data_IF_563387414337
#
_entry.id   IF_563387414337
#
_cell.length_a   1.000
_cell.length_b   1.000
_cell.length_c   1.000
_cell.angle_alpha   90.00
_cell.angle_beta   90.00
_cell.angle_gamma   90.00
#
_symmetry.space_group_name_H-M   'P 1'
#
loop_
_entity.id
_entity.type
_entity.pdbx_description
1 polymer ?
#
# COMPACT_ATOMS: atom_id res chain seq x y z
N UNK A 1 15.36 20.72 -28.00
CA UNK A 1 14.83 20.02 -27.19
C UNK A 1 15.19 19.51 -25.86
N UNK A 2 16.41 19.65 -25.09
CA UNK A 2 17.53 18.79 -24.75
C UNK A 2 16.66 17.59 -23.79
N UNK A 3 17.31 16.17 -23.96
CA UNK A 3 17.08 14.77 -23.27
C UNK A 3 16.24 15.10 -22.03
N UNK A 4 16.59 15.82 -21.09
CA UNK A 4 15.84 16.24 -19.94
C UNK A 4 14.71 16.95 -19.89
N UNK A 5 14.53 17.79 -20.77
CA UNK A 5 12.71 18.58 -21.46
C UNK A 5 11.93 17.06 -22.15
N UNK A 6 12.58 16.11 -22.62
CA UNK A 6 11.81 15.50 -23.15
C UNK A 6 11.46 14.12 -22.62
N UNK A 7 12.00 14.08 -21.26
CA UNK A 7 11.78 13.01 -19.94
C UNK A 7 10.57 14.35 -19.47
N UNK A 8 10.93 15.24 -18.62
CA UNK A 8 9.86 16.40 -18.13
C UNK A 8 8.65 16.14 -19.16
N UNK A 9 8.51 16.05 -20.49
CA UNK A 9 7.08 16.37 -20.98
C UNK A 9 6.94 14.93 -21.24
N UNK A 10 7.07 13.62 -20.99
CA UNK A 10 7.02 12.28 -20.97
C UNK A 10 6.04 12.15 -19.60
N UNK A 11 6.93 12.72 -18.55
CA UNK A 11 6.66 12.17 -16.95
C UNK A 11 5.32 13.26 -16.81
N UNK A 12 5.05 14.43 -17.32
CA UNK A 12 3.70 15.33 -17.07
C UNK A 12 2.51 14.47 -18.45
N UNK A 13 2.88 14.05 -19.29
CA UNK A 13 1.93 12.92 -19.90
C UNK A 13 1.66 11.63 -19.52
N UNK A 14 2.48 11.23 -18.82
CA UNK A 14 2.13 10.09 -18.58
C UNK A 14 1.65 9.97 -16.79
N UNK A 15 1.50 11.23 -16.31
CA UNK A 15 1.30 11.37 -15.04
C UNK A 15 0.49 10.20 -13.77
N UNK A 16 -1.02 9.98 -14.98
CA UNK A 16 -1.82 9.13 -14.29
C UNK A 16 -1.55 7.37 -14.28
N UNK A 17 -0.72 7.35 -15.25
CA UNK A 17 -0.16 5.35 -15.13
C UNK A 17 0.98 5.59 -13.96
N UNK A 18 1.78 6.91 -14.04
CA UNK A 18 2.85 6.81 -12.75
C UNK A 18 2.01 7.14 -11.36
N UNK A 19 1.08 7.63 -11.38
CA UNK A 19 0.19 7.64 -10.09
C UNK A 19 -0.36 6.03 -9.62
N UNK A 20 -0.88 5.17 -10.71
CA UNK A 20 -1.19 4.20 -10.40
C UNK A 20 -0.09 2.95 -10.60
N UNK A 21 1.10 3.37 -11.32
CA UNK A 21 1.62 2.37 -10.42
C UNK A 21 2.64 2.59 -9.29
N UNK A 22 2.85 3.76 -8.61
CA UNK A 22 2.96 4.20 -6.81
C UNK A 22 2.12 3.47 -6.21
N UNK A 23 0.51 3.74 -6.31
CA UNK A 23 -0.30 3.17 -5.39
C UNK A 23 -0.21 1.58 -5.55
N UNK A 24 -0.23 0.96 -6.98
CA UNK A 24 0.29 -0.05 -6.84
C UNK A 24 1.26 -0.83 -6.02
N UNK A 25 2.54 -0.25 -6.08
CA UNK A 25 3.86 -0.60 -5.46
C UNK A 25 4.06 -0.42 -4.15
N UNK A 26 3.06 0.78 -3.39
CA UNK A 26 2.70 0.90 -2.31
C UNK A 26 1.82 -0.11 -1.83
N UNK A 27 0.87 -0.46 -2.04
CA UNK A 27 0.16 -1.41 -1.99
C UNK A 27 0.96 -2.91 -1.59
N UNK A 28 1.71 -3.10 -2.50
CA UNK A 28 3.07 -4.40 -2.19
C UNK A 28 3.68 -3.90 -1.31
N UNK A 29 4.24 -2.89 -0.83
CA UNK A 29 5.11 -2.54 0.61
C UNK A 29 4.05 -2.20 1.77
N UNK A 30 3.29 -2.15 1.25
CA UNK A 30 2.60 -2.30 2.80
C UNK A 30 1.62 -3.50 3.17
N UNK A 31 1.64 -4.42 2.32
CA UNK A 31 1.40 -5.93 2.91
C UNK A 31 3.08 -6.76 3.47
N UNK A 32 4.30 -5.74 3.03
CA UNK A 32 5.13 -6.80 3.25
C UNK A 32 5.75 -6.91 5.10
N UNK A 33 5.12 -8.21 5.47
CA UNK A 33 5.54 -8.53 6.83
C UNK A 33 6.65 -9.48 7.22
N UNK A 34 7.13 -10.07 6.15
CA UNK A 34 8.02 -10.86 6.99
C UNK A 34 9.68 -9.92 6.88
N UNK A 35 9.66 -9.27 5.63
CA UNK A 35 11.01 -8.06 6.34
C UNK A 35 10.98 -7.30 7.61
N UNK A 36 9.88 -7.00 7.97
CA UNK A 36 9.67 -6.41 8.98
C UNK A 36 9.60 -7.24 10.33
N UNK A 37 8.82 -8.30 10.63
CA UNK A 37 9.32 -8.82 11.31
C UNK A 37 10.67 -9.54 11.87
N UNK A 38 11.49 -10.00 10.57
CA UNK A 38 13.24 -10.06 10.96
C UNK A 38 13.99 -8.56 11.42
N UNK A 39 13.69 -8.12 10.98
CA UNK A 39 14.70 -7.10 11.18
C UNK A 39 14.23 -5.39 12.63
N UNK A 40 13.31 -6.22 13.36
CA UNK A 40 13.38 -5.80 14.75
C UNK A 40 12.09 -5.06 14.59
N UNK A 41 11.37 -4.90 13.82
CA UNK A 41 9.75 -4.07 13.79
C UNK A 41 9.14 -4.47 14.67
N UNK A 42 9.02 -5.63 15.44
CA UNK A 42 7.49 -5.83 16.36
C UNK A 42 7.66 -5.42 18.03
N UNK A 43 8.55 -4.61 18.19
CA UNK A 43 8.32 -3.87 19.34
C UNK A 43 7.13 -3.02 19.66
N UNK A 44 6.44 -2.90 20.69
CA UNK A 44 5.11 -2.68 21.30
C UNK A 44 4.99 -1.37 21.66
N UNK A 45 4.15 -0.73 20.77
CA UNK A 45 3.92 0.74 21.23
C UNK A 45 5.26 1.32 20.31
N UNK A 46 6.23 0.89 19.79
CA UNK A 46 6.93 1.68 19.32
C UNK A 46 7.60 1.44 17.77
N UNK A 47 7.61 0.36 17.25
CA UNK A 47 7.83 -0.13 15.82
C UNK A 47 7.02 -1.20 15.20
N UNK A 48 5.53 -1.64 16.07
CA UNK A 48 4.86 -2.91 15.58
C UNK A 48 4.30 -2.34 14.77
N UNK A 49 3.75 -2.59 13.72
CA UNK A 49 2.66 -2.28 12.78
C UNK A 49 1.68 -3.35 12.72
N UNK A 50 0.32 -2.62 12.07
CA UNK A 50 -0.68 -3.74 12.25
C UNK A 50 -0.50 -5.50 11.50
N UNK A 51 0.21 -5.31 10.45
CA UNK A 51 0.71 -6.68 9.61
C UNK A 51 1.63 -7.40 10.51
N UNK A 52 2.43 -6.94 11.42
CA UNK A 52 3.49 -7.50 12.04
C UNK A 52 2.73 -8.11 13.91
N UNK A 53 1.67 -7.28 14.13
CA UNK A 53 0.54 -7.85 15.21
C UNK A 53 0.02 -8.87 15.15
N UNK A 54 -0.44 -9.13 13.86
CA UNK A 54 -1.53 -10.16 12.97
C UNK A 54 -0.60 -11.40 13.15
N UNK A 55 0.44 -11.33 12.96
CA UNK A 55 1.53 -12.87 12.61
C UNK A 55 1.96 -13.27 14.04
N UNK A 56 2.73 -11.77 15.05
CA UNK A 56 2.55 -12.10 16.06
C UNK A 56 1.40 -12.84 17.02
N UNK A 57 0.71 -11.97 16.38
CA UNK A 57 -0.44 -13.33 17.57
C UNK A 57 -0.91 -14.67 17.20
N UNK A 58 -0.88 -14.45 16.20
CA UNK A 58 -1.21 -16.16 15.07
C UNK A 58 -0.51 -16.49 15.83
N UNK A 59 1.11 -16.72 16.20
CA UNK A 59 2.24 -17.44 16.03
C UNK A 59 1.85 -17.83 17.81
N UNK A 60 1.66 -16.84 18.57
CA UNK A 60 0.85 -17.16 19.93
C UNK A 60 -0.04 -17.77 20.29
N UNK A 61 -1.04 -18.49 19.04
CA UNK A 61 -2.33 -18.81 19.42
C UNK A 61 -3.48 -17.60 19.66
N UNK A 62 -3.20 -16.42 19.88
CA UNK A 62 -4.44 -15.98 19.64
C UNK A 62 -5.25 -15.73 18.40
N UNK A 63 -5.58 -16.57 17.98
CA UNK A 63 -6.68 -15.92 17.12
C UNK A 63 -7.60 -15.33 16.78
N UNK A 64 -8.32 -14.95 17.71
CA UNK A 64 -9.22 -13.90 17.93
C UNK A 64 -8.93 -12.97 17.70
N UNK A 65 -7.71 -12.30 18.40
CA UNK A 65 -7.29 -10.81 18.28
C UNK A 65 -6.53 -11.03 17.03
N UNK A 66 -5.85 -12.13 16.48
CA UNK A 66 -5.35 -11.60 14.62
C UNK A 66 -6.64 -11.61 13.85
N UNK A 67 -7.57 -12.45 13.87
CA UNK A 67 -8.58 -12.37 12.93
C UNK A 67 -9.64 -11.15 13.11
N UNK A 68 -9.47 -10.40 14.40
CA UNK A 68 -10.01 -8.96 14.27
C UNK A 68 -9.42 -8.00 13.90
N UNK A 69 -8.15 -8.49 13.65
CA UNK A 69 -7.07 -6.93 13.55
C UNK A 69 -6.76 -7.17 11.69
N UNK A 70 -7.06 -8.34 11.15
CA UNK A 70 -6.70 -8.42 9.74
C UNK A 70 -7.86 -8.64 9.36
N UNK A 71 -8.94 -8.57 9.45
CA UNK A 71 -10.68 -8.08 8.71
C UNK A 71 -10.17 -6.38 9.25
N UNK A 72 -10.33 -5.75 9.91
CA UNK A 72 -9.96 -4.23 10.03
C UNK A 72 -9.02 -4.16 8.88
N UNK A 73 -7.77 -4.63 8.35
CA UNK A 73 -6.94 -4.32 7.74
C UNK A 73 -7.80 -4.83 6.49
N UNK A 74 -8.09 -5.73 5.96
CA UNK A 74 -8.60 -6.08 4.81
C UNK A 74 -9.46 -4.70 4.46
N UNK A 75 -10.35 -4.45 5.48
CA UNK A 75 -11.29 -2.90 5.17
C UNK A 75 -10.89 -1.75 4.83
N UNK A 76 -9.66 -1.71 5.28
CA UNK A 76 -8.64 -0.30 5.19
C UNK A 76 -7.78 -0.76 3.56
N UNK A 77 -7.46 -1.92 3.47
CA UNK A 77 -6.88 -2.23 2.52
C UNK A 77 -7.98 -1.58 0.87
N UNK A 78 -9.08 -2.20 0.89
CA UNK A 78 -10.28 -2.32 0.40
C UNK A 78 -10.31 -0.99 0.33
N UNK A 79 -10.64 -0.01 0.97
CA UNK A 79 -10.99 1.47 0.81
C UNK A 79 -9.96 1.78 0.20
N UNK A 80 -8.73 1.75 0.51
CA UNK A 80 -7.88 2.42 -0.16
C UNK A 80 -7.68 2.46 -1.52
N UNK A 81 -7.56 0.82 -1.73
CA UNK A 81 -8.04 0.51 -3.13
C UNK A 81 -8.79 0.81 -4.28
N UNK A 82 -10.18 0.94 -3.58
CA UNK A 82 -11.34 1.67 -4.25
C UNK A 82 -11.23 2.63 -4.43
N UNK A 83 -10.66 3.88 -3.59
CA UNK A 83 -9.85 5.68 -3.66
C UNK A 83 -9.59 5.52 -4.73
N UNK A 84 -8.37 4.40 -5.01
CA UNK A 84 -7.39 4.56 -5.49
C UNK A 84 -7.66 4.40 -7.52
N UNK A 85 -8.65 3.20 -7.39
CA UNK A 85 -9.46 2.75 -8.41
C UNK A 85 -10.41 3.83 -8.85
N UNK A 86 -11.17 4.78 -7.87
CA UNK A 86 -12.04 5.78 -8.69
C UNK A 86 -11.13 6.81 -9.58
N UNK A 87 -9.69 7.73 -8.22
CA UNK A 87 -8.81 8.44 -8.75
C UNK A 87 -8.21 7.85 -10.29
N UNK A 88 -8.47 6.76 -10.45
CA UNK A 88 -7.93 6.67 -11.41
C UNK A 88 -8.88 6.38 -12.76
N UNK A 89 -10.26 6.21 -12.51
CA UNK A 89 -11.24 6.28 -13.47
C UNK A 89 -11.71 7.47 -13.67
N UNK A 90 -11.94 8.32 -12.83
CA UNK A 90 -12.08 9.77 -13.05
C UNK A 90 -11.20 10.28 -13.70
N UNK A 91 -9.28 10.26 -13.73
CA UNK A 91 -8.23 10.02 -14.66
C UNK A 91 -8.45 10.21 -15.96
N UNK A 92 -9.01 8.95 -16.53
CA UNK A 92 -9.50 8.54 -17.77
C UNK A 92 -10.60 8.65 -18.62
N UNK A 93 -11.38 9.13 -17.41
CA UNK A 93 -13.09 10.40 -17.91
C UNK A 93 -12.13 11.91 -18.35
N UNK A 94 -11.52 12.16 -17.66
CA UNK A 94 -11.10 13.28 -18.07
C UNK A 94 -10.01 13.95 -19.32
N UNK A 95 -9.32 12.81 -19.74
CA UNK A 95 -8.22 12.75 -20.58
C UNK A 95 -8.81 12.27 -21.74
N UNK A 96 -10.11 11.89 -22.02
CA UNK A 96 -11.04 12.14 -23.38
C UNK A 96 -11.54 13.14 -23.08
#
# INVERSE_FOLDING_TARGET
>A
VGPVGLVATLLWDGRFSLVTALLAGFGRAAAEVGTVMIVGGNIDGFTRTMTTAIALETSKGNLPLAIGLGLILIFLILLINAAAWGVRVWSEQRAG
#
